data_IF_593308438730
#
_entry.id   IF_593308438730
#
_cell.length_a   1.000
_cell.length_b   1.000
_cell.length_c   1.000
_cell.angle_alpha   90.00
_cell.angle_beta   90.00
_cell.angle_gamma   90.00
#
_symmetry.space_group_name_H-M   'P 1'
#
loop_
_entity.id
_entity.type
_entity.pdbx_description
1 polymer ?
#
# COMPACT_ATOMS: atom_id res chain seq x y z
N UNK A 1 6.63 -5.72 8.50
CA UNK A 1 8.20 -6.12 7.55
C UNK A 1 8.73 -7.43 8.17
N UNK A 2 8.19 -7.89 9.64
CA UNK A 2 8.64 -9.72 9.37
C UNK A 2 8.82 -10.42 8.22
N UNK A 3 6.93 -10.53 7.48
CA UNK A 3 6.95 -11.54 6.65
C UNK A 3 7.98 -11.15 5.42
N UNK A 4 7.93 -9.83 5.03
CA UNK A 4 9.74 -8.88 3.96
C UNK A 4 10.57 -9.85 4.50
N UNK A 5 10.93 -9.53 5.74
CA UNK A 5 12.59 -10.47 6.10
C UNK A 5 12.12 -11.38 6.19
N UNK A 6 11.46 -12.54 6.13
CA UNK A 6 11.34 -13.98 5.94
C UNK A 6 11.65 -13.62 4.56
N UNK A 7 11.32 -13.39 3.70
CA UNK A 7 11.10 -13.69 1.83
C UNK A 7 12.76 -13.11 1.48
N UNK A 8 13.58 -12.72 2.64
CA UNK A 8 15.16 -12.08 2.26
C UNK A 8 15.11 -10.36 1.62
N UNK A 9 13.84 -9.73 1.82
CA UNK A 9 14.58 -8.43 1.54
C UNK A 9 14.94 -7.80 3.28
N UNK A 10 16.17 -6.84 2.20
CA UNK A 10 17.09 -6.33 3.24
C UNK A 10 16.92 -4.98 2.83
N UNK A 11 17.42 -4.55 1.93
CA UNK A 11 16.89 -3.07 1.16
C UNK A 11 16.71 -3.04 0.07
N UNK A 12 16.23 -1.48 -0.33
CA UNK A 12 15.82 -1.32 -1.73
C UNK A 12 14.66 -0.10 -1.54
N UNK A 13 13.64 0.08 -2.52
CA UNK A 13 13.09 1.34 -2.68
C UNK A 13 11.72 0.58 -2.38
N UNK A 14 11.03 0.97 -1.13
CA UNK A 14 9.83 1.22 -0.65
C UNK A 14 8.68 2.08 -0.41
N UNK A 15 7.57 2.01 -1.27
CA UNK A 15 6.33 2.89 -1.62
C UNK A 15 5.54 2.33 -0.61
N UNK A 16 5.16 3.62 0.50
CA UNK A 16 3.86 3.84 1.30
C UNK A 16 2.86 5.13 0.56
N UNK A 17 1.78 4.42 -0.34
CA UNK A 17 1.04 4.80 -1.66
C UNK A 17 0.05 6.09 -0.47
N UNK A 18 0.00 5.31 0.76
CA UNK A 18 -0.80 6.84 1.73
C UNK A 18 -0.24 6.24 3.05
N UNK A 19 1.04 7.63 2.92
CA UNK A 19 1.07 7.37 4.38
C UNK A 19 1.00 7.71 5.49
N UNK A 20 0.19 8.96 5.79
CA UNK A 20 -0.47 9.09 6.53
C UNK A 20 0.42 10.38 7.35
N UNK A 21 0.54 9.77 8.55
CA UNK A 21 1.44 10.63 9.66
C UNK A 21 2.89 9.70 9.64
N UNK A 22 2.91 8.88 8.34
CA UNK A 22 4.49 7.78 8.58
C UNK A 22 4.44 6.65 9.53
N UNK A 23 3.86 6.16 9.97
CA UNK A 23 3.18 4.97 10.79
C UNK A 23 3.94 3.53 10.32
N UNK A 24 3.93 3.41 8.98
CA UNK A 24 5.15 2.41 8.71
C UNK A 24 6.75 3.10 8.75
N UNK A 25 7.18 3.85 8.00
CA UNK A 25 8.41 4.64 8.33
C UNK A 25 8.69 4.35 9.58
N UNK A 26 7.97 4.59 10.51
CA UNK A 26 8.29 4.76 12.29
C UNK A 26 8.89 2.83 12.46
N UNK A 27 8.14 2.04 12.15
CA UNK A 27 8.26 0.61 12.11
C UNK A 27 9.04 -0.17 11.31
N UNK A 28 9.99 0.19 10.69
CA UNK A 28 11.32 -0.07 9.82
C UNK A 28 12.16 -0.45 10.94
N UNK A 29 12.56 -1.64 10.04
CA UNK A 29 13.45 -2.16 10.83
C UNK A 29 14.88 -2.34 10.75
N UNK A 30 15.84 -2.12 11.81
CA UNK A 30 17.55 -1.92 11.26
C UNK A 30 17.33 -2.66 10.62
N UNK A 31 17.28 -3.70 10.02
CA UNK A 31 17.85 -4.66 9.01
C UNK A 31 17.51 -4.31 7.26
N UNK A 32 16.55 -3.35 7.81
CA UNK A 32 15.96 -2.39 6.45
C UNK A 32 16.47 -1.12 6.51
N UNK A 33 17.26 -0.14 7.31
CA UNK A 33 17.58 0.79 7.46
C UNK A 33 18.26 1.74 6.05
N UNK A 34 18.78 0.64 5.48
CA UNK A 34 19.76 1.00 4.31
C UNK A 34 18.50 1.61 2.78
N UNK A 35 17.46 0.86 3.19
CA UNK A 35 16.26 1.28 2.14
C UNK A 35 16.09 2.73 1.85
N UNK A 36 15.89 3.11 0.47
CA UNK A 36 14.98 4.64 0.52
C UNK A 36 13.70 4.59 0.51
N UNK A 37 13.20 5.42 0.83
CA UNK A 37 11.49 5.58 1.32
C UNK A 37 11.25 6.26 0.98
N UNK A 38 9.92 5.95 0.32
CA UNK A 38 8.64 7.02 -0.75
C UNK A 38 7.17 6.82 -0.11
N UNK A 39 6.94 8.05 0.41
CA UNK A 39 5.82 8.10 0.61
C UNK A 39 4.71 8.92 -0.21
N UNK A 40 3.26 8.96 0.09
CA UNK A 40 2.59 9.33 -0.71
C UNK A 40 1.35 9.62 0.43
N UNK A 41 1.00 11.14 -0.24
CA UNK A 41 -0.08 11.55 1.10
C UNK A 41 -0.49 13.06 0.55
N UNK A 42 -2.29 12.42 0.31
CA UNK A 42 -2.98 13.63 -0.38
C UNK A 42 -3.58 15.03 1.23
N UNK A 43 -3.46 14.42 2.46
CA UNK A 43 -3.50 15.19 3.21
C UNK A 43 -2.39 16.04 3.54
N UNK A 44 -2.35 17.33 2.95
CA UNK A 44 -1.26 18.30 3.48
C UNK A 44 -0.72 18.37 4.96
N UNK A 45 -1.69 18.19 6.05
CA UNK A 45 -1.71 18.65 7.48
C UNK A 45 -0.63 17.22 7.65
N UNK A 46 -0.64 15.89 7.68
CA UNK A 46 0.02 14.25 7.34
C UNK A 46 1.35 14.17 6.54
N UNK A 47 1.30 14.73 5.65
CA UNK A 47 2.27 15.03 4.75
C UNK A 47 3.52 15.89 5.42
N UNK A 48 3.39 16.76 5.97
CA UNK A 48 4.25 17.52 6.57
C UNK A 48 4.71 17.57 8.06
N UNK A 49 3.75 16.25 8.70
CA UNK A 49 4.08 15.39 10.05
C UNK A 49 4.99 14.86 9.75
N UNK A 50 4.68 13.74 8.48
CA UNK A 50 5.85 12.66 8.23
C UNK A 50 7.51 13.15 7.57
N UNK A 51 7.05 14.15 6.59
CA UNK A 51 8.45 15.50 6.37
C UNK A 51 8.97 15.80 7.66
N UNK A 52 8.78 16.13 9.15
CA UNK A 52 9.04 16.28 10.50
C UNK A 52 9.57 15.48 10.90
N UNK A 53 8.93 14.18 10.81
CA UNK A 53 9.12 13.42 11.79
C UNK A 53 10.35 12.09 10.93
N UNK A 54 10.31 12.33 9.80
CA UNK A 54 10.84 11.19 9.04
C UNK A 54 11.81 12.01 7.71
N UNK A 55 12.68 12.94 8.05
CA UNK A 55 13.28 14.20 7.47
C UNK A 55 13.79 13.31 5.51
N UNK A 56 14.23 11.99 6.22
CA UNK A 56 14.89 10.82 4.85
C UNK A 56 14.00 10.27 4.08
N UNK A 57 12.34 10.68 4.50
CA UNK A 57 12.08 9.56 3.58
C UNK A 57 11.30 11.01 2.20
N UNK A 58 10.90 10.40 0.65
CA UNK A 58 11.07 10.95 0.41
C UNK A 58 9.66 11.18 -0.08
N UNK A 59 8.99 12.50 0.76
CA UNK A 59 7.11 13.03 0.63
C UNK A 59 7.09 13.65 -0.34
N UNK A 60 5.66 12.70 -1.22
CA UNK A 60 4.82 13.70 -2.06
C UNK A 60 3.79 14.04 -1.75
N UNK A 61 3.39 15.15 -1.49
CA UNK A 61 2.12 15.98 -1.00
C UNK A 61 1.02 15.81 -2.40
N UNK A 62 0.67 14.30 -2.49
CA UNK A 62 -0.37 14.34 -3.57
C UNK A 62 -1.44 13.19 -3.92
N UNK A 63 -2.29 13.19 -4.17
CA UNK A 63 -3.11 11.55 -4.56
C UNK A 63 -2.01 10.77 -5.36
N UNK A 64 -2.20 9.85 -5.20
CA UNK A 64 -1.40 8.48 -5.67
C UNK A 64 -1.86 8.30 -7.06
N UNK A 65 -2.95 8.95 -7.93
CA UNK A 65 -3.39 8.86 -8.93
C UNK A 65 -2.57 9.80 -10.19
N UNK A 66 -2.18 10.75 -9.18
CA UNK A 66 -1.10 12.14 -10.03
C UNK A 66 0.58 11.68 -9.60
N UNK A 67 0.82 10.93 -8.98
CA UNK A 67 2.42 10.28 -8.85
C UNK A 67 2.80 9.94 -9.86
N UNK A 68 3.93 9.99 -10.65
CA UNK A 68 4.41 9.42 -11.87
C UNK A 68 6.07 8.63 -11.87
N UNK A 69 5.31 7.82 -10.97
CA UNK A 69 6.48 6.93 -10.84
C UNK A 69 6.78 6.02 -11.72
N UNK A 70 7.59 5.35 -12.26
CA UNK A 70 8.06 4.92 -13.27
C UNK A 70 7.23 3.39 -13.23
N UNK A 71 7.16 2.53 -14.13
CA UNK A 71 6.76 0.95 -14.10
C UNK A 71 7.84 0.37 -13.23
N UNK A 72 7.50 -0.77 -12.34
CA UNK A 72 8.62 -1.29 -11.93
C UNK A 72 9.75 -0.80 -11.02
N UNK A 73 9.72 0.36 -10.56
CA UNK A 73 10.38 0.92 -10.06
C UNK A 73 10.83 0.58 -8.18
N UNK A 74 10.06 0.20 -7.60
CA UNK A 74 9.98 -0.17 -6.19
C UNK A 74 10.16 -2.15 -5.72
N UNK A 75 10.95 -1.90 -4.86
CA UNK A 75 11.22 -3.06 -4.73
C UNK A 75 10.11 -3.65 -3.47
N UNK A 76 9.77 -2.66 -2.79
CA UNK A 76 8.43 -3.41 -2.05
C UNK A 76 7.62 -2.20 -2.07
N UNK A 77 6.19 -2.56 -1.75
CA UNK A 77 5.35 -1.79 -1.17
C UNK A 77 4.30 -2.23 0.12
N UNK A 78 4.52 -1.18 1.22
CA UNK A 78 4.03 -1.30 2.24
C UNK A 78 2.76 -0.28 2.91
N UNK A 79 1.68 -0.59 3.22
CA UNK A 79 0.57 0.31 3.56
C UNK A 79 -0.70 -0.09 4.22
N UNK A 80 -1.35 0.90 4.92
CA UNK A 80 -2.74 0.72 5.10
C UNK A 80 -3.45 1.05 3.92
N UNK A 81 -3.80 0.40 2.99
CA UNK A 81 -4.95 1.80 1.90
C UNK A 81 -5.67 2.31 1.93
N UNK A 82 -6.24 3.20 1.66
CA UNK A 82 -7.75 4.00 1.84
C UNK A 82 -8.77 3.01 1.75
N UNK A 83 -9.71 2.89 2.11
CA UNK A 83 -11.30 2.30 2.06
C UNK A 83 -12.08 3.11 1.87
N UNK A 84 -13.17 3.04 1.00
CA UNK A 84 -14.34 3.65 0.39
C UNK A 84 -15.00 2.91 -0.43
N UNK A 85 -16.36 3.46 -0.88
CA UNK A 85 -17.33 2.91 -2.12
C UNK A 85 -17.24 4.20 -3.05
N UNK A 86 -15.80 4.58 -3.46
CA UNK A 86 -15.34 5.69 -4.57
C UNK A 86 -14.26 5.24 -5.40
N UNK A 87 -14.45 6.21 -6.62
CA UNK A 87 -13.69 5.24 -7.57
C UNK A 87 -12.47 7.01 -7.15
N UNK A 88 -11.26 6.91 -7.96
CA UNK A 88 -10.14 7.81 -8.18
C UNK A 88 -10.51 7.57 -9.69
N UNK A 89 -9.85 9.11 -10.31
CA UNK A 89 -10.01 9.52 -11.45
C UNK A 89 -8.53 9.71 -11.88
N UNK A 90 -7.61 8.15 -12.35
CA UNK A 90 -7.14 7.75 -13.17
C UNK A 90 -7.09 7.25 -14.52
N UNK A 91 -6.59 7.89 -15.62
CA UNK A 91 -6.56 7.64 -17.11
C UNK A 91 -6.17 6.57 -17.10
N UNK A 92 -5.08 6.21 -16.71
CA UNK A 92 -4.71 4.71 -17.09
C UNK A 92 -5.78 3.67 -16.90
N UNK A 93 -5.92 3.94 -15.39
CA UNK A 93 -7.23 2.78 -14.63
C UNK A 93 -8.58 2.60 -14.57
N UNK A 94 -9.33 4.21 -15.52
CA UNK A 94 -10.70 4.39 -15.09
C UNK A 94 -11.31 3.14 -15.70
N UNK A 95 -10.99 2.50 -17.10
CA UNK A 95 -11.48 1.42 -17.69
C UNK A 95 -12.15 0.82 -17.03
N UNK A 96 -11.42 0.03 -15.92
CA UNK A 96 -11.77 -0.80 -15.28
C UNK A 96 -12.72 -0.61 -13.97
N UNK A 97 -13.33 0.79 -13.71
CA UNK A 97 -13.93 0.95 -12.79
C UNK A 97 -13.67 0.26 -11.10
N UNK A 98 -12.30 0.03 -10.81
CA UNK A 98 -12.06 -0.24 -9.28
C UNK A 98 -12.55 0.63 -8.11
N UNK A 99 -12.89 0.29 -7.36
CA UNK A 99 -12.87 1.24 -5.94
C UNK A 99 -11.46 1.45 -5.27
N UNK A 100 -11.30 2.47 -4.57
CA UNK A 100 -10.21 3.01 -4.27
C UNK A 100 -9.30 1.80 -3.50
N UNK A 101 -9.43 1.34 -2.86
CA UNK A 101 -8.91 0.43 -2.04
C UNK A 101 -8.22 -0.93 -3.10
N UNK A 102 -9.02 -0.86 -4.49
CA UNK A 102 -8.37 -1.79 -4.80
C UNK A 102 -7.91 -1.54 -6.10
N UNK A 103 -8.17 0.11 -6.74
CA UNK A 103 -7.16 0.58 -7.65
C UNK A 103 -5.79 1.09 -7.07
N UNK A 104 -5.74 1.15 -5.31
CA UNK A 104 -4.21 1.30 -4.71
C UNK A 104 -3.64 -0.05 -5.32
N UNK A 105 -4.24 -1.42 -5.12
CA UNK A 105 -3.44 -3.00 -4.97
C UNK A 105 -3.20 -2.87 -6.67
N UNK A 106 -3.85 -1.87 -7.86
CA UNK A 106 -3.67 -2.71 -9.16
C UNK A 106 -2.56 -1.19 -9.35
N UNK A 107 -2.44 -0.27 -9.52
CA UNK A 107 -1.58 0.93 -9.86
C UNK A 107 -0.26 0.24 -8.73
N UNK A 108 -0.14 0.29 -7.71
CA UNK A 108 0.89 -0.49 -6.80
C UNK A 108 1.74 -1.99 -7.59
N UNK A 109 0.99 -2.72 -8.06
CA UNK A 109 1.38 -3.45 -8.86
C UNK A 109 2.38 -3.52 -9.59
N UNK A 110 1.73 -2.25 -10.82
CA UNK A 110 2.74 -1.57 -11.81
C UNK A 110 3.50 -0.97 -11.59
N UNK A 111 4.04 -0.58 -10.68
CA UNK A 111 5.22 0.35 -9.75
C UNK A 111 6.18 -0.51 -9.33
N UNK A 112 5.65 -1.66 -9.21
CA UNK A 112 6.59 -2.48 -8.44
C UNK A 112 7.09 -3.87 -9.77
N UNK A 113 8.55 -3.90 -9.23
CA UNK A 113 9.49 -4.22 -9.96
C UNK A 113 9.27 -5.75 -10.53
N UNK A 114 9.44 -6.81 -11.00
CA UNK A 114 9.47 -8.19 -10.90
C UNK A 114 9.79 -8.56 -9.84
N UNK A 115 9.35 -9.74 -8.94
CA UNK A 115 9.79 -10.21 -7.90
C UNK A 115 9.85 -8.94 -6.45
N UNK A 116 9.25 -7.98 -7.25
CA UNK A 116 8.52 -7.04 -5.95
C UNK A 116 7.48 -7.14 -4.86
N UNK A 117 7.28 -6.66 -3.59
CA UNK A 117 6.32 -7.48 -2.73
C UNK A 117 5.48 -6.41 -2.45
N UNK A 118 4.03 -6.12 -2.14
CA UNK A 118 3.02 -5.51 -1.72
C UNK A 118 2.94 -6.20 -1.08
N UNK A 119 2.73 -5.66 0.83
CA UNK A 119 2.29 -5.99 1.91
C UNK A 119 1.15 -4.96 2.32
N UNK A 120 -0.21 -5.18 2.21
CA UNK A 120 -1.12 -4.26 2.51
C UNK A 120 -2.16 -4.54 3.59
N UNK A 121 -2.51 -3.69 4.11
CA UNK A 121 -3.76 -3.63 4.76
C UNK A 121 -5.24 -3.40 4.35
N UNK A 122 -5.80 -4.01 4.04
CA UNK A 122 -6.95 -3.93 3.34
C UNK A 122 -8.38 -3.92 3.89
N UNK A 123 -9.52 -3.68 3.57
CA UNK A 123 -10.59 -4.47 4.18
C UNK A 123 -10.75 -5.81 3.55
N UNK A 124 -12.15 -6.58 4.36
CA UNK A 124 -12.13 -8.45 3.64
C UNK A 124 -12.69 -8.20 2.31
N UNK A 125 -13.20 -6.60 2.29
CA UNK A 125 -14.07 -6.86 0.79
C UNK A 125 -13.07 -7.51 -0.62
N UNK A 126 -11.88 -7.21 0.01
CA UNK A 126 -10.89 -7.42 -1.42
C UNK A 126 -11.02 -8.97 -1.56
N UNK A 127 -11.11 -9.76 -0.61
CA UNK A 127 -11.10 -11.28 -0.92
C UNK A 127 -12.28 -11.97 -0.85
N UNK A 128 -13.30 -11.08 0.15
CA UNK A 128 -14.70 -11.83 0.38
C UNK A 128 -15.82 -11.25 -0.84
N UNK A 129 -15.55 -10.18 -1.72
CA UNK A 129 -16.56 -9.75 -2.67
C UNK A 129 -17.17 -10.82 -3.57
N UNK A 130 -18.22 -11.12 -3.62
CA UNK A 130 -19.01 -11.91 -4.77
C UNK A 130 -18.14 -11.66 -6.49
N UNK A 131 -17.96 -10.78 -6.68
CA UNK A 131 -17.19 -9.81 -8.26
C UNK A 131 -15.91 -9.94 -7.78
N UNK A 132 -15.56 -11.04 -8.90
CA UNK A 132 -14.04 -11.75 -9.19
C UNK A 132 -13.21 -10.62 -9.85
N UNK A 133 -13.57 -9.86 -10.59
CA UNK A 133 -13.17 -9.03 -11.63
C UNK A 133 -11.79 -8.66 -11.16
N UNK A 134 -11.72 -7.82 -9.82
CA UNK A 134 -10.53 -7.41 -9.38
C UNK A 134 -9.25 -8.67 -9.01
N UNK A 135 -10.09 -9.93 -7.96
CA UNK A 135 -8.87 -10.46 -7.97
C UNK A 135 -8.53 -11.27 -9.53
N UNK A 136 -9.31 -11.62 -10.86
CA UNK A 136 -9.01 -11.89 -11.64
C UNK A 136 -7.72 -10.65 -12.34
N UNK A 137 -7.60 -9.95 -12.42
CA UNK A 137 -7.13 -8.86 -12.67
C UNK A 137 -5.82 -9.15 -12.21
N UNK A 138 -5.85 -8.74 -10.71
CA UNK A 138 -4.67 -9.16 -9.91
C UNK A 138 -3.78 -10.26 -9.56
N UNK A 139 -4.65 -11.70 -10.13
CA UNK A 139 -3.92 -12.76 -10.34
C UNK A 139 -2.97 -12.69 -11.87
N UNK A 140 -3.25 -12.05 -12.99
CA UNK A 140 -3.00 -12.15 -13.98
C UNK A 140 -1.15 -11.03 -13.81
N UNK A 141 -1.29 -10.62 -12.65
CA UNK A 141 -0.51 -9.88 -12.91
C UNK A 141 0.99 -10.16 -11.57
N UNK A 142 0.42 -10.95 -10.15
CA UNK A 142 1.07 -11.22 -8.86
C UNK A 142 0.79 -12.02 -8.31
N UNK A 143 1.47 -12.93 -7.60
CA UNK A 143 1.28 -14.26 -7.04
C UNK A 143 0.52 -13.67 -5.33
N UNK A 144 -0.68 -14.22 -5.16
CA UNK A 144 -0.64 -14.18 -3.76
C UNK A 144 -0.21 -15.32 -2.81
N UNK A 145 1.17 -14.11 -1.96
CA UNK A 145 2.02 -15.17 -1.63
C UNK A 145 1.55 -15.65 -0.30
N UNK A 146 -0.09 -14.96 0.57
CA UNK A 146 -0.55 -15.25 1.99
C UNK A 146 -1.32 -14.17 2.02
N UNK A 147 -2.03 -14.45 3.23
CA UNK A 147 -3.28 -13.61 3.59
C UNK A 147 -3.06 -13.72 5.22
N UNK A 148 -3.70 -12.43 5.74
CA UNK A 148 -4.12 -12.53 7.40
C UNK A 148 -5.38 -12.07 7.61
N UNK A 149 -6.43 -12.55 8.27
CA UNK A 149 -7.72 -12.05 8.61
C UNK A 149 -7.38 -11.17 9.75
N UNK A 150 -7.10 -10.22 10.24
CA UNK A 150 -7.44 -9.55 11.73
C UNK A 150 -9.02 -9.41 11.99
N UNK A 151 -8.94 -9.58 13.66
CA UNK A 151 -10.07 -9.55 14.20
C UNK A 151 -10.72 -8.16 13.69
N UNK A 152 -12.13 -7.90 14.51
CA UNK A 152 -12.59 -6.73 13.74
C UNK A 152 -12.44 -5.61 15.35
N UNK A 153 -12.04 -6.13 16.22
CA UNK A 153 -10.83 -5.35 17.21
C UNK A 153 -9.63 -4.77 17.00
N UNK A 154 -9.04 -5.05 15.76
CA UNK A 154 -7.85 -5.14 15.89
C UNK A 154 -7.78 -3.09 15.41
N UNK A 155 -8.37 -2.50 15.03
CA UNK A 155 -8.57 -1.13 15.03
C UNK A 155 -9.42 -0.49 16.42
N UNK A 156 -9.31 -1.04 16.84
CA UNK A 156 -10.37 -0.25 18.13
C UNK A 156 -9.96 0.60 18.80
N UNK A 157 -8.71 0.91 19.10
CA UNK A 157 -7.93 2.12 19.58
C UNK A 157 -8.20 3.23 18.59
N UNK A 158 -8.09 3.34 17.01
CA UNK A 158 -8.46 3.78 16.05
C UNK A 158 -10.02 4.47 15.51
N UNK A 159 -10.84 3.88 16.63
CA UNK A 159 -12.19 4.81 16.67
C UNK A 159 -13.12 3.69 15.72
N UNK A 160 -12.55 2.58 14.97
CA UNK A 160 -13.21 1.69 13.97
C UNK A 160 -13.19 0.41 14.47
N UNK A 161 -14.35 -0.13 14.20
CA UNK A 161 -14.24 -1.83 14.27
C UNK A 161 -15.08 -2.59 12.91
N UNK A 162 -13.56 -2.81 12.20
CA UNK A 162 -13.79 -3.13 10.96
C UNK A 162 -12.86 -4.27 10.83
N UNK A 163 -13.17 -5.53 9.69
CA UNK A 163 -12.23 -6.76 9.34
C UNK A 163 -11.97 -6.31 8.60
N UNK A 164 -10.14 -6.52 8.85
CA UNK A 164 -9.52 -6.44 7.28
C UNK A 164 -8.32 -7.35 7.42
N UNK A 165 -7.47 -7.39 6.62
CA UNK A 165 -6.84 -8.27 5.85
C UNK A 165 -5.80 -7.64 5.74
N UNK A 166 -4.24 -8.95 5.88
CA UNK A 166 -3.03 -8.29 5.53
C UNK A 166 -3.11 -9.33 3.95
N UNK A 167 -2.51 -8.50 2.93
CA UNK A 167 -2.52 -9.30 1.68
C UNK A 167 -1.24 -9.06 1.51
N UNK A 168 -0.61 -10.09 0.98
CA UNK A 168 1.27 -10.78 0.64
C UNK A 168 1.09 -11.09 -0.63
#
# INVERSE_FOLDING_TARGET
>A
YQVLAGLGFTKGRILEPSCGTGNFFGLLPESMNKSTLYGVELDQMSAKITGYLYPEVNIENTGFERTDYPDGYFDIAVGNVPFGDYRVNDPVYNRHGFLIHDYFFVKTLDKLRPSGVAAFITTKGTMDKENTKVRQYLFKRAELLGAVRLPNTAFKNAGTKVTSDILF
#
